data_IF_197985766066
#
_entry.id   IF_197985766066
#
_cell.length_a   1.000
_cell.length_b   1.000
_cell.length_c   1.000
_cell.angle_alpha   90.00
_cell.angle_beta   90.00
_cell.angle_gamma   90.00
#
_symmetry.space_group_name_H-M   'P 1'
#
loop_
_entity.id
_entity.type
_entity.pdbx_description
1 polymer ?
#
# COMPACT_ATOMS: atom_id res chain seq x y z
N UNK A 1 -7.88 -0.61 21.15
CA UNK A 1 -7.63 0.35 20.55
C UNK A 1 -7.10 0.30 19.20
N UNK A 2 -7.86 0.80 17.64
CA UNK A 2 -7.37 0.12 16.45
C UNK A 2 -7.05 2.04 15.68
N UNK A 3 -6.00 1.94 15.05
CA UNK A 3 -5.29 3.37 14.41
C UNK A 3 -6.26 2.67 12.98
N UNK A 4 -6.77 3.87 12.62
CA UNK A 4 -7.39 3.99 11.26
C UNK A 4 -6.49 4.38 10.34
N UNK A 5 -6.35 3.70 9.00
CA UNK A 5 -5.98 4.46 7.41
C UNK A 5 -6.91 4.93 6.32
N UNK A 6 -7.42 5.73 6.27
CA UNK A 6 -7.79 6.11 5.42
C UNK A 6 -7.31 5.32 4.08
N UNK A 7 -8.68 4.96 3.28
CA UNK A 7 -8.74 4.43 1.93
C UNK A 7 -7.18 5.18 0.69
N UNK A 8 -6.80 4.67 -0.08
CA UNK A 8 -5.57 5.50 -1.24
C UNK A 8 -6.59 5.29 -2.40
N UNK A 9 -6.83 6.57 -2.80
CA UNK A 9 -7.98 6.25 -4.47
C UNK A 9 -6.66 6.77 -5.60
N UNK A 10 -5.55 7.48 -5.49
CA UNK A 10 -4.99 7.99 -6.60
C UNK A 10 -5.47 9.34 -6.57
N UNK A 11 -5.71 9.94 -5.96
CA UNK A 11 -6.11 11.38 -6.33
C UNK A 11 -5.02 12.17 -6.00
N UNK A 12 -5.05 13.59 -6.81
CA UNK A 12 -3.68 14.27 -7.18
C UNK A 12 -3.10 14.95 -5.39
N UNK A 13 -4.32 15.09 -4.90
CA UNK A 13 -4.07 15.50 -3.17
C UNK A 13 -3.56 14.39 -2.34
N UNK A 14 -3.39 13.53 -2.80
CA UNK A 14 -2.92 12.28 -2.38
C UNK A 14 -0.99 11.70 -2.11
N UNK A 15 -0.33 12.33 -1.16
CA UNK A 15 0.60 11.81 -1.12
C UNK A 15 0.53 10.37 -0.74
N UNK A 16 1.35 9.86 -1.80
CA UNK A 16 1.57 8.14 -1.62
C UNK A 16 2.56 7.65 -0.66
N UNK A 17 3.93 8.64 -0.58
CA UNK A 17 4.64 8.30 0.64
C UNK A 17 4.19 8.84 2.07
N UNK A 18 3.51 10.11 2.25
CA UNK A 18 2.62 9.68 3.25
C UNK A 18 1.68 8.42 4.07
N UNK A 19 1.03 8.37 2.74
CA UNK A 19 -0.06 7.03 3.04
C UNK A 19 0.91 6.13 3.64
N UNK A 20 1.97 5.61 3.11
CA UNK A 20 2.58 4.74 3.49
C UNK A 20 3.11 4.83 4.53
N UNK A 21 3.66 6.13 5.10
CA UNK A 21 4.04 6.20 6.26
C UNK A 21 2.90 6.36 7.53
N UNK A 22 2.51 6.84 7.34
CA UNK A 22 0.93 6.35 8.20
C UNK A 22 0.03 5.00 8.28
N UNK A 23 0.33 4.09 6.94
CA UNK A 23 0.05 3.09 7.04
C UNK A 23 1.16 2.24 7.98
N UNK A 24 2.13 2.35 7.82
CA UNK A 24 3.28 1.39 9.16
C UNK A 24 3.53 1.99 10.17
N UNK A 25 2.66 3.18 10.50
CA UNK A 25 2.42 3.77 12.26
C UNK A 25 1.43 2.81 12.38
N UNK A 26 0.32 2.69 11.80
CA UNK A 26 -1.12 2.18 11.82
C UNK A 26 -0.80 0.39 12.02
N UNK A 27 -0.09 0.07 11.29
CA UNK A 27 0.34 -1.51 11.48
C UNK A 27 1.30 -1.38 12.55
N UNK A 28 2.19 -1.04 12.99
CA UNK A 28 3.08 -1.24 14.00
C UNK A 28 1.70 -0.98 15.49
N UNK A 29 1.14 0.22 15.54
CA UNK A 29 0.39 0.67 16.62
C UNK A 29 -0.92 -0.57 17.13
N UNK A 30 -1.15 -1.11 15.40
CA UNK A 30 -2.06 -2.55 15.85
C UNK A 30 -1.78 -4.04 15.93
N UNK A 31 -0.37 -4.22 16.25
CA UNK A 31 0.28 -5.23 15.80
C UNK A 31 -0.41 -5.98 14.65
N UNK A 32 -0.45 -5.64 13.58
CA UNK A 32 -0.62 -6.69 12.82
C UNK A 32 0.68 -7.10 11.91
N UNK A 33 0.18 -8.36 11.42
CA UNK A 33 1.24 -9.61 11.11
C UNK A 33 2.20 -9.05 10.04
N UNK A 34 3.61 -9.18 9.84
CA UNK A 34 4.03 -9.22 8.24
C UNK A 34 3.73 -9.93 7.44
N UNK A 35 3.35 -11.04 7.91
CA UNK A 35 2.62 -11.50 6.19
C UNK A 35 1.70 -11.30 5.83
N UNK A 36 1.07 -9.95 6.50
CA UNK A 36 -0.57 -9.95 6.00
C UNK A 36 0.19 -8.45 5.37
N UNK A 37 0.94 -7.73 5.11
CA UNK A 37 1.27 -6.20 5.28
C UNK A 37 0.66 -6.10 3.48
N UNK A 38 1.24 -6.77 2.99
CA UNK A 38 0.66 -6.76 1.21
C UNK A 38 -0.67 -6.59 1.69
N UNK A 39 -1.90 -7.83 1.84
CA UNK A 39 -2.85 -8.13 1.64
C UNK A 39 -3.88 -6.63 2.58
N UNK A 40 -3.33 -6.37 3.49
CA UNK A 40 -3.76 -5.06 4.46
C UNK A 40 -3.82 -4.05 3.13
N UNK A 41 -2.67 -3.57 3.30
CA UNK A 41 -2.57 -2.58 2.13
C UNK A 41 -3.33 -2.13 0.87
N UNK A 42 -3.48 -3.45 0.33
CA UNK A 42 -4.06 -3.41 -0.91
C UNK A 42 -6.14 -3.86 -0.52
N UNK A 43 -6.18 -4.09 0.85
CA UNK A 43 -7.71 -3.84 0.86
C UNK A 43 -7.80 -2.65 1.61
N UNK A 44 -6.64 -1.54 1.68
CA UNK A 44 -7.23 -0.35 1.43
C UNK A 44 -7.40 0.64 0.21
N UNK A 45 -6.98 0.21 -1.02
CA UNK A 45 -7.02 0.54 -1.84
C UNK A 45 -7.87 0.75 -2.74
N UNK A 46 -8.37 1.60 -3.39
CA UNK A 46 -9.87 1.75 -4.01
C UNK A 46 -9.83 2.43 -5.12
N UNK A 47 -10.99 2.47 -6.08
CA UNK A 47 -10.97 3.29 -7.95
C UNK A 47 -9.75 2.82 -8.68
N UNK A 48 -8.90 3.25 -9.10
CA UNK A 48 -8.00 3.21 -9.87
C UNK A 48 -6.81 2.74 -8.83
N UNK A 49 -6.21 2.50 -7.71
CA UNK A 49 -5.22 2.45 -7.15
C UNK A 49 -5.45 0.62 -6.92
N UNK A 50 -6.85 0.30 -7.33
CA UNK A 50 -7.11 -0.91 -6.53
C UNK A 50 -6.87 -1.36 -7.66
N UNK A 51 -7.69 -1.11 -8.96
CA UNK A 51 -7.58 -1.60 -10.43
C UNK A 51 -6.07 -1.84 -10.42
N UNK A 52 -4.92 -0.75 -10.42
CA UNK A 52 -3.94 -0.91 -10.53
C UNK A 52 -3.57 -2.48 -9.67
N UNK A 53 -3.62 -2.41 -8.28
CA UNK A 53 -2.88 -3.64 -7.71
C UNK A 53 -3.74 -4.86 -8.51
N UNK A 54 -4.83 -4.81 -8.96
CA UNK A 54 -5.53 -6.21 -9.13
C UNK A 54 -4.51 -6.55 -10.56
N UNK A 55 -3.87 -5.57 -10.95
CA UNK A 55 -3.27 -6.10 -12.74
C UNK A 55 -2.02 -6.67 -12.23
N UNK A 56 -1.21 -5.89 -11.17
CA UNK A 56 0.04 -6.74 -10.60
C UNK A 56 0.01 -7.91 -9.47
N UNK A 57 -1.10 -7.79 -8.59
CA UNK A 57 -0.99 -8.68 -7.41
C UNK A 57 -0.56 -10.35 -7.72
N UNK A 58 -0.54 -10.36 -9.08
CA UNK A 58 0.11 -11.98 -9.43
C UNK A 58 1.88 -11.83 -9.48
N UNK A 59 2.59 -10.67 -9.35
CA UNK A 59 3.80 -10.61 -9.50
C UNK A 59 4.08 -10.03 -8.22
N UNK A 60 3.27 -9.21 -7.36
CA UNK A 60 4.14 -8.62 -5.78
C UNK A 60 3.56 -9.73 -4.81
N UNK A 61 4.87 -9.67 -4.08
CA UNK A 61 5.05 -11.08 -3.12
C UNK A 61 5.69 -10.41 -2.05
N UNK A 62 5.73 -9.21 -1.66
CA UNK A 62 6.69 -9.14 -0.47
C UNK A 62 6.50 -7.26 -0.47
N UNK A 63 6.80 -6.91 0.51
CA UNK A 63 6.40 -5.36 0.80
C UNK A 63 7.64 -4.10 -0.16
N UNK A 64 9.04 -4.80 0.57
CA UNK A 64 10.63 -4.14 0.45
C UNK A 64 11.10 -5.04 -0.04
N UNK A 65 11.21 -5.14 -1.98
CA UNK A 65 12.41 -5.95 -2.66
C UNK A 65 12.89 -4.79 -3.47
N UNK A 66 12.28 -4.91 -4.56
CA UNK A 66 12.49 -4.50 -6.14
C UNK A 66 11.41 -3.90 -6.63
N UNK A 67 11.33 -3.09 -7.74
CA UNK A 67 10.43 -2.49 -8.69
C UNK A 67 9.70 -3.68 -9.21
N UNK A 68 9.98 -4.65 -9.19
CA UNK A 68 9.42 -5.62 -10.03
C UNK A 68 8.23 -6.60 -9.25
N UNK A 69 8.81 -6.59 -8.02
CA UNK A 69 8.16 -7.96 -6.77
C UNK A 69 7.54 -7.10 -6.06
N UNK A 70 8.13 -5.66 -5.09
CA UNK A 70 7.99 -5.25 -3.99
C UNK A 70 6.72 -3.92 -4.15
N UNK A 71 6.07 -4.53 -3.24
CA UNK A 71 4.64 -3.65 -3.22
C UNK A 71 5.06 -2.00 -3.29
N UNK A 72 6.03 -1.68 -2.15
CA UNK A 72 6.10 -0.22 -1.67
C UNK A 72 7.01 0.22 -3.13
N UNK A 73 7.82 -0.28 -3.89
CA UNK A 73 8.67 0.51 -4.97
C UNK A 73 7.51 0.15 -5.86
N UNK A 74 6.82 -0.43 -6.03
CA UNK A 74 6.28 -0.30 -7.44
C UNK A 74 4.81 0.29 -7.23
N UNK A 75 4.32 0.77 -6.24
CA UNK A 75 3.18 1.95 -5.87
C UNK A 75 3.78 2.97 -5.21
N UNK A 76 4.99 3.43 -5.16
CA UNK A 76 5.84 5.26 -5.21
C UNK A 76 5.96 5.01 -6.88
N UNK A 77 6.48 4.24 -7.65
CA UNK A 77 6.59 4.04 -9.11
C UNK A 77 5.45 4.73 -9.52
N UNK A 78 4.38 3.94 -9.24
CA UNK A 78 3.04 4.50 -10.16
C UNK A 78 2.30 5.47 -9.75
N UNK A 79 2.71 6.01 -8.34
CA UNK A 79 1.83 7.02 -7.44
C UNK A 79 2.44 8.09 -7.20
N UNK A 80 3.69 8.31 -6.84
CA UNK A 80 4.40 9.60 -6.54
C UNK A 80 4.98 10.43 -7.74
N UNK A 81 3.93 10.63 -9.17
CA UNK A 81 4.40 11.70 -9.80
C UNK A 81 4.14 12.55 -9.56
#
# INVERSE_FOLDING_TARGET
>A
FIVKVNPFYRKDSEDTQKWIEIFLRAKKANGWPDNRRVAIAAGMLREEAANWYNLVSTTINRWDRDANTGFRERFLICFSS
#
